data_IF_496465742769
#
_entry.id   IF_496465742769
#
_cell.length_a   1.000
_cell.length_b   1.000
_cell.length_c   1.000
_cell.angle_alpha   90.00
_cell.angle_beta   90.00
_cell.angle_gamma   90.00
#
_symmetry.space_group_name_H-M   'P 1'
#
loop_
_entity.id
_entity.type
_entity.pdbx_description
1 polymer ?
#
# COMPACT_ATOMS: atom_id res chain seq x y z
N UNK A 1 -11.30 4.27 17.90
CA UNK A 1 -10.34 3.53 16.89
C UNK A 1 -11.59 2.72 15.94
N UNK A 2 -11.04 2.65 14.63
CA UNK A 2 -12.10 1.86 13.40
C UNK A 2 -11.60 0.60 13.18
N UNK A 3 -12.23 -0.11 13.20
CA UNK A 3 -12.27 -1.89 13.18
C UNK A 3 -11.52 -1.95 11.73
N UNK A 4 -12.19 -1.42 10.76
CA UNK A 4 -11.53 -1.67 9.59
C UNK A 4 -10.35 -1.49 9.02
N UNK A 5 -10.42 -0.37 9.90
CA UNK A 5 -8.67 -0.08 9.56
C UNK A 5 -7.76 -0.79 10.42
N UNK A 6 -7.83 -1.16 11.46
CA UNK A 6 -7.17 -2.13 11.69
C UNK A 6 -7.02 -3.38 11.01
N UNK A 7 -7.84 -3.85 10.74
CA UNK A 7 -7.40 -5.27 9.75
C UNK A 7 -7.17 -5.01 8.53
N UNK A 8 -7.15 -3.89 8.12
CA UNK A 8 -6.06 -3.26 6.94
C UNK A 8 -4.92 -3.63 7.35
N UNK A 9 -4.57 -2.74 8.21
CA UNK A 9 -3.55 -2.05 8.73
C UNK A 9 -2.69 -3.86 9.32
N UNK A 10 -2.97 -4.64 9.74
CA UNK A 10 -2.60 -5.94 10.03
C UNK A 10 -2.81 -6.85 8.87
N UNK A 11 -3.23 -6.68 8.04
CA UNK A 11 -2.99 -7.26 6.94
C UNK A 11 -1.56 -6.68 6.20
N UNK A 12 -1.78 -5.44 5.68
CA UNK A 12 -0.66 -4.60 5.54
C UNK A 12 0.55 -5.11 6.20
N UNK A 13 0.47 -5.14 7.62
CA UNK A 13 1.72 -5.40 8.54
C UNK A 13 2.11 -6.93 8.34
N UNK A 14 1.00 -7.63 8.13
CA UNK A 14 1.64 -9.34 7.53
C UNK A 14 2.34 -9.29 6.21
N UNK A 15 2.08 -8.55 5.27
CA UNK A 15 2.82 -8.71 4.17
C UNK A 15 3.80 -7.89 4.05
N UNK A 16 4.07 -7.15 4.91
CA UNK A 16 5.46 -6.65 5.49
C UNK A 16 6.90 -7.26 6.12
N UNK A 17 5.92 -8.48 6.58
CA UNK A 17 6.74 -9.37 7.33
C UNK A 17 7.65 -10.29 6.21
N UNK A 18 6.12 -10.78 5.53
CA UNK A 18 6.21 -11.97 4.49
C UNK A 18 7.08 -12.04 3.33
N UNK A 19 6.99 -9.95 2.78
CA UNK A 19 7.59 -10.04 1.36
C UNK A 19 8.38 -9.18 1.58
N UNK A 20 8.95 -8.46 2.33
CA UNK A 20 9.88 -7.54 3.30
C UNK A 20 9.04 -5.83 2.54
N UNK A 21 9.71 -4.97 2.82
CA UNK A 21 9.29 -3.58 2.87
C UNK A 21 9.16 -3.11 1.41
N UNK A 22 10.20 -3.56 0.52
CA UNK A 22 10.83 -3.21 -0.30
C UNK A 22 10.64 -4.43 -1.76
N UNK A 23 9.59 -5.09 -1.65
CA UNK A 23 9.13 -5.92 -2.61
C UNK A 23 10.42 -6.97 -2.82
N UNK A 24 10.92 -8.28 -1.81
CA UNK A 24 11.73 -8.81 -2.11
C UNK A 24 11.40 -9.68 -3.50
N UNK A 25 11.52 -9.64 -4.82
CA UNK A 25 11.10 -10.36 -5.16
C UNK A 25 11.03 -12.00 -4.86
N UNK A 26 10.35 -13.00 -4.21
CA UNK A 26 10.49 -13.88 -4.54
C UNK A 26 11.46 -14.99 -5.11
N UNK A 27 12.08 -15.74 -4.44
CA UNK A 27 13.25 -16.44 -5.26
C UNK A 27 12.45 -16.75 -6.44
N UNK A 28 12.67 -16.95 -7.52
CA UNK A 28 12.06 -17.40 -8.70
C UNK A 28 12.21 -18.69 -8.80
N UNK A 29 13.23 -19.08 -7.79
CA UNK A 29 13.60 -20.55 -7.39
C UNK A 29 12.43 -21.28 -6.43
N UNK A 30 11.94 -20.66 -5.80
CA UNK A 30 11.19 -20.52 -4.77
C UNK A 30 9.42 -20.90 -4.89
N UNK A 31 9.17 -19.78 -6.26
CA UNK A 31 7.98 -19.92 -7.15
C UNK A 31 8.30 -21.32 -7.82
N UNK A 32 9.25 -21.49 -8.34
CA UNK A 32 9.36 -22.96 -9.23
C UNK A 32 9.42 -24.15 -8.40
N UNK A 33 9.60 -24.29 -6.77
CA UNK A 33 9.35 -25.33 -6.24
C UNK A 33 8.18 -25.40 -5.73
N UNK A 34 7.10 -24.19 -5.53
CA UNK A 34 5.68 -24.43 -5.16
C UNK A 34 5.03 -25.17 -6.22
N UNK A 35 4.97 -24.44 -7.38
CA UNK A 35 4.40 -24.99 -8.68
C UNK A 35 4.85 -26.17 -9.03
N UNK A 36 5.92 -26.76 -8.22
CA UNK A 36 6.23 -28.02 -8.76
C UNK A 36 7.50 -28.30 -10.23
N UNK A 37 7.87 -27.18 -10.34
CA UNK A 37 8.18 -27.06 -12.09
C UNK A 37 7.26 -26.90 -13.39
N UNK A 38 6.14 -26.72 -12.58
CA UNK A 38 4.96 -25.86 -14.07
C UNK A 38 4.73 -25.08 -13.15
N UNK A 39 5.03 -23.79 -13.91
CA UNK A 39 4.66 -22.58 -14.14
C UNK A 39 3.13 -22.29 -14.53
N UNK A 40 1.94 -21.63 -14.15
CA UNK A 40 0.96 -21.78 -14.58
C UNK A 40 1.12 -21.74 -16.20
N UNK A 41 0.50 -22.75 -16.80
CA UNK A 41 0.23 -22.78 -18.43
C UNK A 41 -1.40 -22.79 -18.53
N UNK A 42 -1.85 -21.47 -19.42
CA UNK A 42 -3.26 -21.96 -20.05
C UNK A 42 -3.86 -20.43 -20.28
N UNK A 43 -3.17 -19.21 -20.58
CA UNK A 43 -3.90 -18.49 -20.76
C UNK A 43 -2.91 -16.66 -21.17
N UNK A 44 -2.79 -16.70 -22.69
CA UNK A 44 -2.04 -15.15 -23.13
C UNK A 44 -2.47 -13.96 -21.88
N UNK A 45 -1.15 -13.75 -20.94
CA UNK A 45 -1.37 -12.04 -20.66
C UNK A 45 -0.78 -11.90 -19.52
N UNK A 46 -0.24 -10.73 -18.81
CA UNK A 46 0.40 -10.30 -17.70
C UNK A 46 -0.51 -10.75 -16.22
N UNK A 47 -0.87 -12.05 -15.66
CA UNK A 47 -0.98 -12.22 -14.41
C UNK A 47 -0.70 -11.33 -13.18
N UNK A 48 -1.18 -10.47 -12.64
CA UNK A 48 -0.43 -10.34 -11.17
C UNK A 48 -0.46 -11.74 -10.42
N UNK A 49 0.50 -12.02 -10.09
CA UNK A 49 0.94 -13.57 -9.73
C UNK A 49 0.65 -13.52 -7.90
N UNK A 50 -0.74 -13.80 -7.63
CA UNK A 50 -0.96 -13.72 -6.34
C UNK A 50 -0.87 -15.17 -5.51
N UNK A 51 0.51 -14.88 -4.72
CA UNK A 51 1.45 -15.92 -3.79
C UNK A 51 2.31 -16.24 -4.66
N UNK A 52 3.25 -16.96 -4.20
CA UNK A 52 4.47 -17.20 -4.62
C UNK A 52 5.97 -16.67 -4.88
N UNK A 53 5.74 -15.15 -4.40
CA UNK A 53 6.93 -14.77 -4.56
C UNK A 53 7.16 -13.29 -5.33
N UNK A 54 5.82 -12.98 -5.92
CA UNK A 54 4.91 -11.87 -6.46
C UNK A 54 5.35 -10.36 -6.03
N UNK A 55 5.85 -10.29 -4.45
CA UNK A 55 5.36 -9.16 -3.97
C UNK A 55 4.02 -9.03 -2.90
N UNK A 56 4.08 -7.66 -2.25
CA UNK A 56 2.62 -7.73 -1.64
C UNK A 56 1.96 -7.50 -2.24
N UNK A 57 0.34 -8.25 -1.94
CA UNK A 57 -0.85 -7.52 -2.55
C UNK A 57 -1.11 -6.03 -2.77
N UNK A 58 -2.29 -6.45 -3.81
CA UNK A 58 -2.83 -4.74 -4.37
C UNK A 58 -3.00 -4.04 -2.99
N UNK A 59 -3.77 -5.04 -1.86
CA UNK A 59 -4.16 -4.27 -0.98
C UNK A 59 -3.01 -3.72 -0.21
N UNK A 60 -2.28 -3.98 0.19
CA UNK A 60 -1.09 -3.77 1.16
C UNK A 60 -0.02 -2.76 0.39
N UNK A 61 -0.03 -3.30 -1.16
CA UNK A 61 0.62 -2.12 -2.34
C UNK A 61 -0.52 -0.18 -1.67
N UNK A 62 -1.91 -0.88 -1.57
CA UNK A 62 -2.37 0.58 -1.90
C UNK A 62 -2.40 1.22 -0.22
N UNK A 63 -1.99 0.40 0.51
CA UNK A 63 -2.46 1.17 2.23
C UNK A 63 -0.91 1.64 2.18
N UNK A 64 0.26 0.66 1.50
CA UNK A 64 1.42 1.45 1.82
C UNK A 64 2.23 2.92 1.15
N UNK A 65 1.26 2.83 -0.37
CA UNK A 65 0.79 3.83 -0.90
C UNK A 65 0.46 5.40 -0.12
N UNK A 66 -1.12 4.79 0.32
CA UNK A 66 -1.02 5.66 1.02
C UNK A 66 -0.82 6.16 2.34
N UNK A 67 0.11 5.33 2.96
CA UNK A 67 0.97 5.65 4.43
C UNK A 67 1.70 6.66 3.59
N UNK A 68 2.67 6.18 3.04
CA UNK A 68 3.47 7.04 2.12
C UNK A 68 3.10 8.30 2.07
N UNK A 69 1.57 8.70 1.09
CA UNK A 69 1.21 9.97 0.79
C UNK A 69 1.09 10.96 2.01
N UNK A 70 0.64 10.19 3.21
CA UNK A 70 0.36 10.70 4.15
C UNK A 70 1.40 11.49 5.33
N UNK A 71 3.17 10.96 4.82
CA UNK A 71 4.29 10.99 5.00
C UNK A 71 4.69 12.20 4.44
N UNK A 72 4.44 12.21 3.33
CA UNK A 72 4.65 13.84 2.63
C UNK A 72 4.10 15.06 2.60
N UNK A 73 2.72 14.50 3.87
CA UNK A 73 1.71 16.36 4.00
C UNK A 73 2.37 17.10 4.92
N UNK A 74 2.88 16.45 6.41
CA UNK A 74 3.63 16.85 6.97
C UNK A 74 4.27 16.11 8.09
N UNK A 75 5.43 16.78 9.12
CA UNK A 75 6.09 15.78 10.00
C UNK A 75 5.34 15.33 10.99
N UNK A 76 3.55 15.22 11.04
CA UNK A 76 3.04 15.06 12.10
C UNK A 76 2.40 13.79 11.26
N UNK A 77 1.81 13.80 9.97
CA UNK A 77 2.01 12.70 8.86
C UNK A 77 3.44 11.24 8.94
N UNK A 78 4.39 12.16 8.85
CA UNK A 78 5.75 11.10 9.65
C UNK A 78 5.96 10.48 10.44
N UNK A 79 5.40 11.20 11.82
CA UNK A 79 4.92 10.46 13.13
C UNK A 79 4.33 9.26 12.86
N UNK A 80 2.78 9.43 12.25
CA UNK A 80 1.46 8.58 11.97
C UNK A 80 2.10 7.53 10.69
N UNK A 81 3.00 7.36 9.88
CA UNK A 81 3.47 6.63 9.47
C UNK A 81 4.56 5.70 9.96
N UNK A 82 5.31 6.37 10.64
CA UNK A 82 6.37 5.72 11.86
C UNK A 82 5.65 4.82 12.93
N UNK A 83 4.67 5.41 13.28
CA UNK A 83 3.60 4.41 14.35
C UNK A 83 2.78 3.43 13.68
N UNK A 84 2.33 3.32 12.64
CA UNK A 84 2.27 2.08 11.59
C UNK A 84 2.99 1.39 11.74
N UNK A 85 4.19 1.15 10.77
CA UNK A 85 5.62 0.53 10.62
C UNK A 85 5.69 -0.35 11.89
N UNK A 86 5.84 0.64 13.05
CA UNK A 86 6.49 0.09 14.67
C UNK A 86 4.73 -0.85 14.97
N UNK A 87 3.60 -0.21 15.18
CA UNK A 87 3.12 -1.28 15.20
C UNK A 87 2.72 -2.63 14.60
N UNK A 88 2.40 -2.56 13.20
CA UNK A 88 1.97 -3.21 12.55
C UNK A 88 3.00 -4.44 11.47
N UNK A 89 3.82 -3.30 11.69
CA UNK A 89 5.00 -4.39 10.62
C UNK A 89 5.93 -5.33 11.83
N UNK A 90 5.98 -5.03 12.70
CA UNK A 90 6.77 -6.08 13.65
C UNK A 90 6.20 -7.03 14.78
N UNK A 91 6.48 -8.18 14.70
CA UNK A 91 6.05 -9.56 15.60
C UNK A 91 7.44 -9.88 15.99
N UNK A 92 7.59 -10.11 17.75
CA UNK A 92 6.49 -9.10 18.75
C UNK A 92 6.12 -7.40 18.55
N UNK A 93 4.74 -6.97 18.41
CA UNK A 93 5.21 -5.28 18.27
C UNK A 93 5.88 -5.05 19.63
N UNK A 94 6.88 -3.76 19.41
CA UNK A 94 6.74 -2.76 20.48
C UNK A 94 6.03 -2.38 21.71
N UNK A 95 5.81 -2.78 22.89
CA UNK A 95 4.98 -2.32 23.76
C UNK A 95 4.53 -0.51 23.16
N UNK A 96 3.60 -0.50 23.52
CA UNK A 96 2.76 1.09 23.65
C UNK A 96 3.89 2.30 23.77
N UNK A 97 4.51 1.95 24.84
CA UNK A 97 5.63 2.89 25.43
C UNK A 97 6.76 2.78 25.10
N UNK A 98 7.29 1.98 24.28
CA UNK A 98 8.82 1.86 23.36
C UNK A 98 8.24 2.70 22.10
N UNK A 99 7.15 2.52 21.70
CA UNK A 99 6.62 3.15 20.68
C UNK A 99 6.57 4.86 20.61
N UNK A 100 5.66 5.27 21.69
CA UNK A 100 5.68 6.26 22.34
C UNK A 100 6.88 7.67 22.37
N UNK A 101 7.85 6.42 23.08
CA UNK A 101 8.87 6.92 23.26
C UNK A 101 10.40 7.40 21.64
N UNK A 102 9.79 5.90 20.86
CA UNK A 102 10.50 5.98 19.44
C UNK A 102 10.26 7.29 18.56
N UNK A 103 8.92 7.57 18.60
CA UNK A 103 8.35 8.72 18.48
C UNK A 103 8.27 10.26 19.00
N UNK A 104 9.55 10.52 19.88
CA UNK A 104 9.57 11.43 20.28
C UNK A 104 8.77 11.95 21.15
N UNK A 105 7.44 10.85 21.88
CA UNK A 105 6.23 11.58 22.87
C UNK A 105 7.03 11.29 24.08
N UNK A 106 7.15 12.82 25.49
CA UNK A 106 7.17 12.41 26.69
C UNK A 106 5.51 11.95 27.12
N UNK A 107 5.03 11.95 26.91
CA UNK A 107 3.51 11.43 27.45
C UNK A 107 3.83 9.84 27.95
N UNK A 108 3.31 9.90 29.10
CA UNK A 108 3.01 8.77 30.16
C UNK A 108 1.80 8.31 29.37
N UNK A 109 1.08 8.87 29.31
CA UNK A 109 -0.61 8.60 29.24
C UNK A 109 -1.29 7.95 27.92
N UNK A 110 -1.74 6.72 28.34
CA UNK A 110 -2.10 5.54 27.11
C UNK A 110 -3.20 6.06 26.60
N UNK A 111 -3.86 7.26 26.70
CA UNK A 111 -4.88 7.54 26.17
C UNK A 111 -4.32 8.20 25.23
N UNK A 112 -3.30 9.38 24.80
CA UNK A 112 -2.19 9.86 24.01
C UNK A 112 -2.06 8.74 22.78
N UNK A 113 -1.96 7.67 23.42
CA UNK A 113 -1.62 6.72 22.28
C UNK A 113 -3.08 6.26 21.23
N UNK A 114 -3.60 5.61 21.80
CA UNK A 114 -5.09 6.07 21.21
C UNK A 114 -5.14 6.57 20.80
N UNK A 115 -5.65 7.94 20.89
CA UNK A 115 -5.65 8.77 20.17
C UNK A 115 -5.01 9.40 18.97
N UNK A 116 -3.48 8.77 19.06
CA UNK A 116 -2.67 8.72 17.51
C UNK A 116 -3.04 7.39 17.28
N UNK A 117 -3.01 6.50 17.87
CA UNK A 117 -3.99 5.32 16.61
C UNK A 117 -5.34 5.06 15.82
N UNK A 118 -5.94 6.13 16.31
CA UNK A 118 -7.19 6.76 15.78
C UNK A 118 -7.42 8.03 14.82
N UNK A 119 -6.02 8.71 14.84
CA UNK A 119 -6.23 9.66 13.96
C UNK A 119 -4.98 9.31 13.54
N UNK A 120 -4.37 8.31 12.81
CA UNK A 120 -4.01 7.21 11.75
C UNK A 120 -4.84 6.75 11.40
N UNK A 121 -6.04 6.48 11.92
CA UNK A 121 -6.80 5.86 11.27
C UNK A 121 -8.09 6.42 10.01
N UNK A 122 -8.06 7.52 10.96
CA UNK A 122 -9.12 8.91 10.10
C UNK A 122 -8.04 8.92 9.27
N UNK A 123 -7.04 9.17 9.25
CA UNK A 123 -6.62 9.79 7.92
C UNK A 123 -5.81 9.01 6.86
N UNK A 124 -5.91 7.79 7.32
CA UNK A 124 -5.62 6.89 6.66
C UNK A 124 -6.85 5.94 5.04
N UNK A 125 -8.36 6.90 6.13
CA UNK A 125 -9.47 6.46 5.63
C UNK A 125 -9.64 7.69 4.69
N UNK A 126 -9.57 8.91 4.88
CA UNK A 126 -9.37 10.07 4.06
C UNK A 126 -8.64 9.92 2.69
N UNK A 127 -7.39 9.39 3.07
CA UNK A 127 -6.19 9.29 1.91
C UNK A 127 -6.99 7.94 1.31
N UNK A 128 -7.14 6.87 1.12
CA UNK A 128 -7.80 5.59 0.82
C UNK A 128 -9.12 5.96 -0.06
N UNK A 129 -10.02 7.02 0.74
CA UNK A 129 -11.22 7.86 -0.16
C UNK A 129 -10.83 8.46 -1.41
N UNK A 130 -10.01 9.40 -1.40
CA UNK A 130 -9.74 10.17 -2.05
C UNK A 130 -8.64 9.53 -3.38
N UNK A 131 -8.15 8.65 -2.79
CA UNK A 131 -7.46 7.94 -3.95
C UNK A 131 -8.36 7.06 -4.72
N UNK A 132 -9.36 6.00 -4.01
CA UNK A 132 -10.44 5.37 -4.80
C UNK A 132 -11.47 6.37 -5.59
N UNK A 133 -11.53 7.22 -5.05
CA UNK A 133 -12.31 8.35 -6.09
C UNK A 133 -11.24 8.86 -7.02
N UNK A 134 -10.22 9.28 -7.17
CA UNK A 134 -9.30 9.36 -8.03
C UNK A 134 -8.89 8.32 -9.17
N UNK A 135 -9.12 7.05 -8.94
CA UNK A 135 -9.54 6.26 -9.47
C UNK A 135 -10.49 5.79 -10.62
N UNK A 136 -11.38 6.25 -9.68
CA UNK A 136 -12.91 5.93 -10.19
C UNK A 136 -12.78 7.12 -11.89
N UNK A 137 -12.56 8.19 -11.44
CA UNK A 137 -12.23 9.23 -12.76
C UNK A 137 -11.68 8.99 -13.53
N UNK A 138 -10.24 8.13 -13.27
CA UNK A 138 -9.12 7.84 -14.57
C UNK A 138 -9.92 7.04 -15.36
N UNK A 139 -10.79 5.95 -14.92
CA UNK A 139 -11.32 4.88 -15.42
C UNK A 139 -12.54 5.35 -16.04
N UNK A 140 -13.42 6.20 -15.81
CA UNK A 140 -14.73 6.89 -16.49
C UNK A 140 -14.34 7.64 -17.46
N UNK A 141 -12.34 8.65 -17.54
CA UNK A 141 -11.95 9.62 -18.38
C UNK A 141 -11.49 8.65 -19.43
N UNK A 142 -11.20 7.42 -19.52
CA UNK A 142 -11.23 6.66 -20.34
C UNK A 142 -12.55 6.82 -21.50
N UNK A 143 -13.54 6.46 -21.35
CA UNK A 143 -14.68 6.63 -21.81
C UNK A 143 -15.14 8.10 -22.69
N UNK A 144 -14.47 9.53 -22.45
CA UNK A 144 -15.10 10.65 -22.70
C UNK A 144 -13.94 11.42 -23.18
N UNK A 145 -12.76 10.65 -23.54
CA UNK A 145 -11.99 10.93 -24.47
C UNK A 145 -12.42 11.25 -26.27
N UNK A 146 -12.84 12.30 -26.41
CA UNK A 146 -13.38 12.49 -27.90
C UNK A 146 -12.05 11.83 -28.71
N UNK A 147 -12.65 11.29 -29.82
CA UNK A 147 -11.74 10.54 -30.96
C UNK A 147 -10.97 10.82 -31.78
N UNK A 148 -11.45 12.55 -31.66
CA UNK A 148 -10.31 13.69 -32.62
C UNK A 148 -9.26 13.75 -32.30
N UNK A 149 -8.44 13.54 -30.84
CA UNK A 149 -7.39 13.21 -30.08
C UNK A 149 -6.43 12.79 -30.38
N UNK A 150 -7.08 11.14 -30.71
CA UNK A 150 -6.28 10.15 -30.69
C UNK A 150 -5.91 10.01 -32.23
N UNK A 151 -7.00 10.85 -32.91
CA UNK A 151 -6.24 10.73 -34.64
C UNK A 151 -5.15 11.88 -35.66
N UNK A 152 -5.30 12.67 -34.59
CA UNK A 152 -4.21 13.99 -34.87
C UNK A 152 -2.82 13.77 -34.76
N UNK A 153 -2.41 12.40 -33.64
CA UNK A 153 -0.82 12.44 -33.36
C UNK A 153 -0.34 11.48 -34.48
N UNK A 154 -1.38 10.81 -35.47
CA UNK A 154 -1.04 9.26 -36.08
C UNK A 154 -0.80 9.96 -37.82
N UNK A 155 -1.28 11.87 -37.80
CA UNK A 155 -1.06 12.40 -39.05
C UNK A 155 0.36 12.36 -39.22
N UNK A 156 1.01 12.65 -38.38
CA UNK A 156 2.09 13.58 -38.44
C UNK A 156 3.20 12.82 -37.75
N UNK A 157 3.43 11.63 -38.95
CA UNK A 157 4.74 10.64 -38.99
C UNK A 157 4.76 10.12 -40.43
N UNK A 158 4.19 10.65 -41.23
CA UNK A 158 3.83 10.27 -42.90
C UNK A 158 4.22 11.33 -43.73
N UNK A 159 5.12 12.24 -43.53
CA UNK A 159 5.81 12.84 -44.33
C UNK A 159 7.23 12.95 -44.17
N UNK A 160 7.81 12.22 -45.02
CA UNK A 160 9.20 12.41 -45.00
C UNK A 160 9.18 11.12 -46.33
#
# INVERSE_FOLDING_TARGET
>A
MIEAMELLLNHWGEQCRNDGEAGGMGSPMATIMEWGGCAPRGTPGSRILLGAGAGPDAIAQEIGAALSEIARQDGRGERLQQLAVMRYSFDPAPTWAAQMHELGYVSKAKQTYYDLVHRLHVRLFEVLTERKDARKWLTVGRGALPQSLLKVASKLRQVG
#
